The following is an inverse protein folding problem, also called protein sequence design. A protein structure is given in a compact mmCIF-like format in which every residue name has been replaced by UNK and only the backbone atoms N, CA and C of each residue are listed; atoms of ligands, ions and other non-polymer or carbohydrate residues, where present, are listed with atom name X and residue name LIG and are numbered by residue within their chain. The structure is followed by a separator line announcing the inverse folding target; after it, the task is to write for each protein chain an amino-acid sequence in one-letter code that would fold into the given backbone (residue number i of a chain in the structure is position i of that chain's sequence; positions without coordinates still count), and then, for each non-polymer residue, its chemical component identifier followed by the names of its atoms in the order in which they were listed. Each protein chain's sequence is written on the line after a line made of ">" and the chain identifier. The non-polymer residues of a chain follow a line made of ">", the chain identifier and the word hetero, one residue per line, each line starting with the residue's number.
data_IF_591924192781
#
_entry.id   IF_591924192781
#
_cell.length_a   1.000
_cell.length_b   1.000
_cell.length_c   1.000
_cell.angle_alpha   90.00
_cell.angle_beta   90.00
_cell.angle_gamma   90.00
#
_symmetry.space_group_name_H-M   'P 1'
#
loop_
_entity.id
_entity.type
_entity.pdbx_description
1 polymer ?
#
# COMPACT_ATOMS: atom_id res chain seq x y z
N UNK A 1 2.97 10.70 7.48
CA UNK A 1 1.68 10.54 8.11
C UNK A 1 1.45 9.87 9.05
N UNK A 2 0.49 9.79 10.07
CA UNK A 2 -0.25 9.37 11.14
C UNK A 2 -0.78 7.91 10.37
N UNK A 3 -1.52 6.64 11.38
CA UNK A 3 -1.89 5.56 11.70
C UNK A 3 -3.52 6.46 10.54
N UNK A 4 -3.91 6.96 11.18
CA UNK A 4 -5.62 7.42 10.71
C UNK A 4 -5.61 7.85 9.16
N UNK A 5 -4.18 8.79 9.13
CA UNK A 5 -4.60 9.27 7.45
C UNK A 5 -3.67 8.05 6.84
N UNK A 6 -3.03 7.38 6.99
CA UNK A 6 -2.68 6.77 6.07
C UNK A 6 -3.98 5.25 5.58
N UNK A 7 -4.32 4.96 6.56
CA UNK A 7 -5.84 4.40 7.05
C UNK A 7 -6.68 5.01 5.54
N UNK A 8 -7.05 6.29 5.95
CA UNK A 8 -7.84 7.03 4.93
C UNK A 8 -7.00 7.19 3.93
N UNK A 9 -5.81 6.98 3.53
CA UNK A 9 -4.63 7.27 2.19
C UNK A 9 -5.42 5.58 1.69
N UNK A 10 -5.06 4.77 2.38
CA UNK A 10 -5.45 3.48 1.37
C UNK A 10 -6.72 2.80 1.27
N UNK A 11 -7.77 2.73 2.35
CA UNK A 11 -8.78 1.91 2.60
C UNK A 11 -9.79 2.00 1.71
N UNK A 12 -10.08 0.63 1.01
CA UNK A 12 -10.71 0.65 -0.36
C UNK A 12 -10.29 1.17 -1.49
N UNK A 13 -8.94 1.54 -1.59
CA UNK A 13 -8.21 1.61 -2.77
C UNK A 13 -7.51 1.01 -2.94
N UNK A 14 -6.55 1.11 -4.64
CA UNK A 14 -5.49 0.16 -4.90
C UNK A 14 -4.97 1.46 -5.14
N UNK A 15 -4.07 1.27 -5.00
CA UNK A 15 -2.06 1.94 -4.82
C UNK A 15 -1.86 1.99 -5.89
N UNK A 16 -1.22 2.18 -7.00
CA UNK A 16 -0.28 1.70 -8.67
C UNK A 16 1.17 2.29 -8.53
N UNK A 17 2.06 1.66 -8.98
CA UNK A 17 3.25 1.29 -9.27
C UNK A 17 3.80 1.11 -10.45
N UNK A 18 5.64 1.72 -11.49
CA UNK A 18 5.90 1.22 -12.32
C UNK A 18 5.59 -0.28 -12.39
N UNK A 19 5.53 -1.66 -11.39
CA UNK A 19 5.55 -2.55 -11.90
C UNK A 19 5.20 -3.44 -10.84
N UNK A 20 4.13 -2.81 -9.70
CA UNK A 20 3.28 -3.06 -8.29
C UNK A 20 2.04 -2.55 -8.79
N UNK A 21 1.12 -2.96 -8.12
CA UNK A 21 -0.50 -3.00 -7.83
C UNK A 21 -0.76 -3.43 -6.43
N UNK A 22 -1.47 -2.41 -5.61
CA UNK A 22 -1.85 -3.61 -4.46
C UNK A 22 -3.13 -2.70 -3.74
N UNK A 23 -3.80 -3.23 -4.15
CA UNK A 23 -5.24 -3.18 -3.03
C UNK A 23 -5.33 -3.39 -1.63
N UNK A 24 -6.03 -2.36 -1.08
CA UNK A 24 -5.92 -2.48 0.34
C UNK A 24 -7.52 -2.31 0.37
N UNK A 25 -8.07 -3.74 0.96
CA UNK A 25 -9.33 -3.52 1.29
C UNK A 25 -9.28 -2.72 2.24
N UNK A 26 -10.71 -2.04 2.56
CA UNK A 26 -11.46 -1.82 4.28
C UNK A 26 -11.94 -2.85 5.16
N UNK A 27 -11.40 -4.01 4.74
CA UNK A 27 -11.99 -5.08 5.89
C UNK A 27 -10.63 -5.75 6.16
N UNK A 28 -9.38 -4.62 5.76
CA UNK A 28 -8.37 -5.29 6.27
C UNK A 28 -7.61 -6.51 5.25
N UNK A 29 -8.14 -6.64 4.21
CA UNK A 29 -7.64 -7.77 2.96
C UNK A 29 -6.71 -7.05 2.48
N UNK A 30 -5.86 -7.47 1.37
CA UNK A 30 -4.82 -6.92 0.37
C UNK A 30 -4.92 -7.92 -0.36
N UNK A 31 -4.09 -7.39 -1.82
CA UNK A 31 -4.25 -8.09 -2.94
C UNK A 31 -3.00 -7.22 -3.28
N UNK A 32 -1.89 -7.75 -3.67
CA UNK A 32 -0.84 -7.11 -4.72
C UNK A 32 -0.74 -8.21 -5.93
N UNK A 33 -0.04 -7.20 -7.47
CA UNK A 33 -0.20 -7.72 -8.31
C UNK A 33 1.72 -7.48 -8.62
N UNK A 34 2.34 -7.83 -8.50
CA UNK A 34 3.85 -7.95 -8.01
C UNK A 34 4.62 -8.61 -9.67
N UNK A 35 5.26 -7.78 -10.64
CA UNK A 35 5.64 -8.70 -12.33
C UNK A 35 4.84 -9.48 -12.46
N UNK A 36 3.59 -9.90 -12.67
CA UNK A 36 2.64 -10.43 -13.38
C UNK A 36 2.09 -11.68 -11.89
N UNK A 37 2.59 -11.56 -11.09
CA UNK A 37 2.59 -12.37 -10.00
C UNK A 37 1.15 -12.08 -8.92
N UNK A 38 0.02 -12.51 -8.23
CA UNK A 38 -0.92 -12.62 -7.57
C UNK A 38 -0.30 -13.00 -6.33
N UNK A 39 -0.68 -11.42 -5.18
CA UNK A 39 -0.85 -12.31 -3.60
C UNK A 39 -1.64 -11.57 -2.97
N UNK A 40 -2.10 -13.07 -1.96
CA UNK A 40 -3.25 -12.54 -1.10
C UNK A 40 -2.66 -12.32 0.06
N UNK A 41 -3.17 -11.49 1.29
CA UNK A 41 -2.69 -11.73 2.57
C UNK A 41 -3.23 -10.20 3.15
N UNK A 42 -3.64 -10.06 4.16
CA UNK A 42 -3.63 -9.00 5.08
C UNK A 42 -2.75 -7.62 4.88
N UNK A 43 -3.05 -6.46 5.30
CA UNK A 43 -2.65 -5.32 5.85
C UNK A 43 -2.82 -4.65 7.30
N UNK A 44 -1.89 -3.96 7.81
CA UNK A 44 -2.44 -3.15 9.06
C UNK A 44 -1.07 -2.03 9.23
N UNK A 45 -2.00 -1.08 9.81
CA UNK A 45 -1.09 0.63 9.72
C UNK A 45 -0.96 0.64 11.32
N UNK A 46 0.34 1.12 11.75
CA UNK A 46 0.34 0.90 13.37
C UNK A 46 -0.01 2.70 13.22
N UNK A 47 -0.04 2.81 14.80
CA UNK A 47 -0.07 4.38 15.18
C UNK A 47 0.42 5.36 14.57
N UNK A 48 1.77 4.83 14.26
CA UNK A 48 3.02 5.86 13.61
C UNK A 48 2.67 5.88 11.93
N UNK A 49 1.71 5.43 11.22
CA UNK A 49 1.64 5.20 9.87
C UNK A 49 2.62 4.14 9.52
N UNK A 50 2.84 3.00 9.60
CA UNK A 50 4.09 2.13 9.02
C UNK A 50 2.81 0.86 8.64
N UNK A 51 1.99 0.85 7.47
CA UNK A 51 1.75 0.00 6.80
C UNK A 51 2.76 -1.00 6.74
N UNK A 52 1.96 -2.69 7.10
CA UNK A 52 2.83 -3.75 7.09
C UNK A 52 1.78 -4.75 6.44
N UNK A 53 2.24 -5.46 5.43
CA UNK A 53 1.64 -6.67 4.43
C UNK A 53 1.77 -7.92 4.69
N UNK A 54 0.89 -8.63 5.35
CA UNK A 54 1.15 -10.01 5.96
C UNK A 54 0.46 -11.21 4.99
N UNK A 55 1.51 -11.84 4.87
CA UNK A 55 0.74 -13.41 3.93
C UNK A 55 2.00 -14.52 3.45
N UNK A 56 1.99 -15.48 3.08
CA UNK A 56 3.20 -16.14 2.96
C UNK A 56 3.64 -16.16 1.98
N UNK A 57 3.84 -15.25 0.97
CA UNK A 57 4.33 -14.97 0.04
C UNK A 57 4.99 -13.33 0.08
N UNK A 58 4.66 -12.74 1.17
CA UNK A 58 5.08 -11.38 1.37
C UNK A 58 5.96 -11.38 2.84
N UNK A 59 7.49 -11.51 2.51
CA UNK A 59 8.50 -11.37 3.24
C UNK A 59 8.41 -10.30 4.15
N UNK A 60 7.12 -10.14 4.82
CA UNK A 60 6.32 -9.23 5.56
C UNK A 60 7.04 -7.34 5.61
N UNK A 61 6.61 -7.18 4.04
CA UNK A 61 6.75 -5.86 3.10
C UNK A 61 5.94 -4.68 4.18
N UNK A 62 6.93 -3.99 4.67
CA UNK A 62 6.62 -2.70 5.73
C UNK A 62 7.11 -1.56 4.92
N UNK A 63 6.45 -0.33 5.24
CA UNK A 63 6.47 0.57 4.40
C UNK A 63 6.21 2.09 5.14
N UNK A 64 5.92 3.18 4.92
CA UNK A 64 5.23 4.40 6.03
C UNK A 64 5.11 5.62 4.21
N UNK A 65 4.20 6.71 4.98
CA UNK A 65 3.90 7.22 3.49
C UNK A 65 4.60 9.01 4.28
N UNK A 66 5.41 9.82 3.57
CA UNK A 66 5.33 11.30 4.24
C UNK A 66 4.41 11.69 3.10
N UNK A 67 3.65 13.11 3.71
CA UNK A 67 2.92 13.76 2.52
C UNK A 67 3.82 15.46 2.74
N UNK A 68 4.21 15.91 1.54
CA UNK A 68 4.53 16.88 0.94
C UNK A 68 3.65 17.93 0.53
N UNK A 69 2.75 18.54 1.01
CA UNK A 69 1.71 19.57 0.25
C UNK A 69 0.60 19.05 -0.55
N UNK A 70 0.59 17.69 -0.17
CA UNK A 70 -0.20 16.94 -0.86
C UNK A 70 0.12 15.90 -1.83
N UNK A 71 1.28 15.95 -1.97
CA UNK A 71 1.98 14.57 -2.51
C UNK A 71 2.55 13.97 -1.52
N UNK A 72 2.12 12.57 -1.50
CA UNK A 72 1.71 11.64 -1.54
C UNK A 72 3.24 10.80 -1.73
N UNK A 73 4.22 10.29 -0.70
CA UNK A 73 5.50 9.70 -1.12
C UNK A 73 5.42 8.34 -0.32
N UNK A 74 5.27 7.22 -0.54
CA UNK A 74 5.92 5.89 0.28
C UNK A 74 7.64 6.08 0.27
N UNK A 75 7.53 5.40 1.68
CA UNK A 75 8.95 5.67 2.06
C UNK A 75 9.22 4.08 2.51
N UNK A 76 10.33 3.10 1.35
CA UNK A 76 10.45 1.39 1.72
C UNK A 76 11.89 1.48 2.29
N UNK A 77 11.75 0.81 3.53
CA UNK A 77 13.00 0.25 3.65
C UNK A 77 14.15 1.69 3.90
N UNK A 78 13.68 2.76 4.06
CA UNK A 78 14.88 4.23 3.48
C UNK A 78 15.13 4.67 2.28
N UNK A 79 14.45 3.80 1.48
CA UNK A 79 13.88 4.28 -0.09
C UNK A 79 12.64 5.17 -0.48
N UNK A 80 12.96 6.43 -1.17
CA UNK A 80 11.67 6.88 -1.71
C UNK A 80 10.95 6.30 -2.90
N UNK A 81 10.03 6.13 -3.05
CA UNK A 81 9.56 5.98 -3.66
C UNK A 81 7.95 6.21 -4.44
N UNK A 82 8.11 7.11 -5.53
CA UNK A 82 6.60 8.09 -6.02
C UNK A 82 5.07 7.24 -5.88
N UNK A 83 4.95 7.40 -5.12
CA UNK A 83 3.28 7.12 -5.65
C UNK A 83 2.78 7.41 -6.80
N UNK A 84 2.21 6.38 -7.70
CA UNK A 84 2.06 6.95 -8.75
C UNK A 84 0.92 7.63 -9.27
N UNK A 85 -0.15 6.16 -8.18
CA UNK A 85 -1.87 6.63 -8.22
C UNK A 85 -2.20 6.01 -6.88
N UNK A 86 -3.16 6.33 -6.47
CA UNK A 86 -3.99 5.63 -5.36
C UNK A 86 -5.71 6.00 -6.30
N UNK A 87 -6.61 4.80 -6.41
CA UNK A 87 -7.64 4.68 -7.07
C UNK A 87 -8.98 4.38 -6.26
N UNK A 88 -9.95 4.72 -6.01
CA UNK A 88 -11.01 3.87 -5.30
C UNK A 88 -11.29 2.89 -6.08
N UNK A 89 -11.25 1.50 -5.21
CA UNK A 89 -11.79 0.06 -5.64
C UNK A 89 -11.05 -0.74 -5.64
N UNK A 90 -10.70 -1.48 -5.76
CA UNK A 90 -10.11 -3.48 -6.39
C UNK A 90 -9.89 -3.19 -7.80
N UNK A 91 -8.46 -2.46 -8.73
CA UNK A 91 -8.46 -2.38 -9.93
C UNK A 91 -7.00 -3.03 -9.94
N UNK A 92 -6.54 -4.09 -9.99
CA UNK A 92 -5.33 -4.59 -9.95
C UNK A 92 -5.70 -5.19 -11.34
N UNK A 93 -4.76 -4.45 -12.88
CA UNK A 93 -4.74 -5.47 -13.76
C UNK A 93 -4.68 -6.85 -14.33
N UNK A 94 -4.80 -7.05 -15.42
CA UNK A 94 -4.60 -8.39 -15.46
C UNK A 94 -3.31 -8.77 -16.02
#
# INVERSE_FOLDING_TARGET
>A
MNGEQVTAHLSGKTERWPYHETYFGSDGNAEALWEKIRFAGTWEVSAAGKVCLNGKKWNNVCHSYVNDYGAITRIDAGLSSGVKETVEGKKLSR
#
